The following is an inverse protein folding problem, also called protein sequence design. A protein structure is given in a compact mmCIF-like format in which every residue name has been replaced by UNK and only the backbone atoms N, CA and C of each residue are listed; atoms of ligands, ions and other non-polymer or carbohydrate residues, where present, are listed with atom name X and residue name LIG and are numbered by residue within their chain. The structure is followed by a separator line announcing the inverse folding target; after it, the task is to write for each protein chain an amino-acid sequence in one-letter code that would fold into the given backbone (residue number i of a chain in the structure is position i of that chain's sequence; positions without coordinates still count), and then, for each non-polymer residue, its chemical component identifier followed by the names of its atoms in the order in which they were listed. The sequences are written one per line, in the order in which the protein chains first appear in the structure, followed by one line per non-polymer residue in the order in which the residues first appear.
data_IF_517673588335
#
_entry.id   IF_517673588335
#
_cell.length_a   1.000
_cell.length_b   1.000
_cell.length_c   1.000
_cell.angle_alpha   90.00
_cell.angle_beta   90.00
_cell.angle_gamma   90.00
#
_symmetry.space_group_name_H-M   'P 1'
#
loop_
_entity.id
_entity.type
_entity.pdbx_description
1 polymer ?
#
# COMPACT_ATOMS: atom_id res chain seq x y z
N UNK A 1 20.84 -8.55 5.49
CA UNK A 1 19.43 -7.48 5.88
C UNK A 1 18.30 -7.25 4.39
N UNK A 2 17.44 -7.72 4.24
CA UNK A 2 16.53 -7.53 3.48
C UNK A 2 15.86 -6.49 3.50
N UNK A 3 15.87 -5.47 2.99
CA UNK A 3 14.53 -4.36 2.81
C UNK A 3 13.79 -4.40 2.20
N UNK A 4 12.29 -5.21 2.49
CA UNK A 4 11.26 -5.38 1.79
C UNK A 4 10.86 -4.34 1.01
N UNK A 5 10.09 -4.31 -0.11
CA UNK A 5 9.79 -3.27 -0.84
C UNK A 5 8.09 -3.53 -0.56
N UNK A 6 7.60 -2.17 -0.53
CA UNK A 6 6.18 -1.78 -0.03
C UNK A 6 5.47 -2.28 -1.21
N UNK A 7 4.01 -2.68 -1.08
CA UNK A 7 3.41 -3.29 -2.06
C UNK A 7 1.87 -3.04 -1.74
N UNK A 8 0.69 -2.80 -2.72
CA UNK A 8 -0.46 -3.29 -2.22
C UNK A 8 -0.81 -4.53 -2.60
N UNK A 9 -1.49 -5.32 -1.92
CA UNK A 9 -2.15 -6.32 -2.10
C UNK A 9 -3.86 -6.32 -2.56
N UNK A 10 -4.51 -6.66 -3.66
CA UNK A 10 -5.53 -6.58 -4.22
C UNK A 10 -6.06 -8.11 -4.71
N UNK A 11 -7.31 -8.34 -4.58
CA UNK A 11 -8.19 -9.09 -5.75
C UNK A 11 -8.35 -8.41 -6.46
N UNK A 12 -8.59 -9.52 -7.68
CA UNK A 12 -9.05 -8.69 -9.17
C UNK A 12 -10.13 -8.19 -9.14
N UNK A 13 -11.13 -8.29 -7.90
CA UNK A 13 -12.68 -7.36 -8.06
C UNK A 13 -11.67 -6.52 -7.61
N UNK A 14 -11.50 -5.76 -6.63
CA UNK A 14 -10.67 -4.97 -5.81
C UNK A 14 -10.50 -3.94 -6.60
N UNK A 15 -8.99 -4.64 -7.35
CA UNK A 15 -8.73 -3.83 -8.35
C UNK A 15 -8.90 -3.31 -9.30
N UNK A 16 -10.20 -3.73 -10.17
CA UNK A 16 -11.19 -3.05 -11.51
C UNK A 16 -11.76 -2.15 -10.01
N UNK A 17 -12.42 -2.35 -9.30
CA UNK A 17 -13.00 -0.78 -8.25
C UNK A 17 -12.13 0.35 -7.83
N UNK A 18 -11.12 -0.29 -7.83
CA UNK A 18 -9.80 0.96 -7.68
C UNK A 18 -8.93 1.33 -8.47
N UNK A 19 -9.44 1.58 -9.61
CA UNK A 19 -9.16 1.38 -11.03
C UNK A 19 -7.50 1.47 -11.24
N UNK A 20 -6.94 0.24 -10.51
CA UNK A 20 -5.69 0.22 -10.72
C UNK A 20 -5.73 -1.53 -11.45
N UNK A 21 -4.18 -2.13 -11.72
CA UNK A 21 -3.58 -3.25 -12.54
C UNK A 21 -2.74 -3.73 -11.60
N UNK A 22 -2.54 -5.06 -12.25
CA UNK A 22 -0.97 -5.74 -11.38
C UNK A 22 0.01 -4.99 -11.94
N UNK A 23 1.05 -4.88 -11.37
CA UNK A 23 2.15 -4.44 -11.02
C UNK A 23 2.12 -2.82 -11.29
N UNK A 24 1.00 -2.41 -11.48
CA UNK A 24 1.15 -1.04 -11.58
C UNK A 24 1.79 -0.01 -10.31
N UNK A 25 2.67 0.94 -10.65
CA UNK A 25 3.15 1.29 -9.58
C UNK A 25 2.25 2.76 -9.58
N UNK A 26 1.91 2.89 -8.24
CA UNK A 26 1.49 3.72 -7.41
C UNK A 26 1.88 4.73 -6.31
N UNK A 27 1.34 5.99 -5.91
CA UNK A 27 1.54 6.78 -4.78
C UNK A 27 0.31 6.75 -4.07
N UNK A 28 1.04 6.28 -2.55
CA UNK A 28 0.04 5.62 -1.27
C UNK A 28 0.22 7.21 -0.07
N UNK A 29 -0.90 8.09 0.00
CA UNK A 29 -1.21 9.22 0.99
C UNK A 29 -1.52 7.97 2.12
N UNK A 30 -0.74 8.61 3.46
CA UNK A 30 -1.29 8.58 4.68
C UNK A 30 -1.30 9.70 5.63
N UNK A 31 -2.34 10.06 5.87
CA UNK A 31 -2.49 10.92 6.65
C UNK A 31 -2.73 10.70 8.41
N UNK A 32 -2.49 11.69 8.74
CA UNK A 32 -1.75 11.61 10.53
C UNK A 32 -0.97 12.49 10.97
N UNK A 33 -0.16 12.20 12.38
CA UNK A 33 0.39 13.61 13.02
C UNK A 33 1.83 12.92 11.90
N UNK A 34 2.00 12.60 11.34
CA UNK A 34 3.15 12.26 10.63
C UNK A 34 2.88 12.12 8.96
N UNK A 35 2.01 12.49 8.40
CA UNK A 35 1.40 12.58 7.22
C UNK A 35 2.34 12.55 6.08
N UNK A 36 2.45 11.64 5.10
CA UNK A 36 2.82 11.58 4.08
C UNK A 36 3.13 10.76 2.97
N UNK A 37 3.37 11.13 2.16
CA UNK A 37 3.51 10.19 0.52
C UNK A 37 4.29 8.88 0.22
N UNK A 38 4.57 7.69 -0.09
CA UNK A 38 4.87 6.48 -0.32
C UNK A 38 4.91 6.84 -2.04
N UNK A 39 5.79 7.02 -2.61
CA UNK A 39 6.14 6.69 -3.92
C UNK A 39 6.39 5.07 -4.32
N UNK A 40 6.07 4.80 -5.68
CA UNK A 40 6.61 3.87 -5.73
C UNK A 40 6.13 2.48 -5.12
N UNK A 41 5.06 2.69 -4.97
CA UNK A 41 4.12 1.56 -4.24
C UNK A 41 3.81 0.80 -5.47
N UNK A 42 4.13 -0.88 -5.64
CA UNK A 42 3.47 -1.81 -5.78
C UNK A 42 2.01 -2.15 -6.06
N UNK A 43 1.37 -2.59 -7.31
CA UNK A 43 0.11 -3.01 -6.71
C UNK A 43 0.58 -4.67 -7.58
N UNK A 44 -0.17 -5.77 -6.40
CA UNK A 44 0.23 -6.70 -7.06
C UNK A 44 -1.63 -7.58 -6.56
N UNK A 45 -2.21 -7.82 -7.86
CA UNK A 45 -3.43 -8.69 -7.99
C UNK A 45 -3.37 -10.21 -7.98
N UNK A 46 -3.91 -11.05 -6.81
CA UNK A 46 -3.89 -12.43 -6.91
C UNK A 46 -5.53 -12.27 -6.70
N UNK A 47 -6.38 -13.76 -6.89
CA UNK A 47 -7.52 -14.58 -6.00
C UNK A 47 -7.12 -14.62 -4.29
N UNK A 48 -6.14 -14.99 -4.04
CA UNK A 48 -5.81 -15.00 -2.52
C UNK A 48 -5.46 -14.08 -1.87
N UNK A 49 -5.73 -12.97 -2.30
CA UNK A 49 -4.94 -11.87 -1.49
C UNK A 49 -6.67 -10.92 -1.08
N UNK A 50 -6.50 -10.12 -0.36
CA UNK A 50 -7.27 -9.09 -0.01
C UNK A 50 -6.56 -7.69 0.60
N UNK A 51 -7.20 -6.38 0.73
CA UNK A 51 -7.39 -5.16 0.00
C UNK A 51 -5.90 -4.80 1.33
N UNK A 52 -4.96 -4.98 0.76
CA UNK A 52 -4.01 -4.10 2.24
C UNK A 52 -2.25 -3.84 1.72
N UNK A 53 -2.32 -2.69 2.58
CA UNK A 53 -1.08 -2.01 1.89
C UNK A 53 -0.24 -2.75 3.08
N UNK A 54 1.19 -3.36 2.51
CA UNK A 54 2.51 -3.82 3.11
C UNK A 54 3.38 -2.47 3.38
N UNK A 55 3.84 -2.32 4.29
CA UNK A 55 5.62 -1.57 4.67
C UNK A 55 6.18 -2.20 5.44
N UNK A 56 7.64 -1.97 5.95
CA UNK A 56 8.37 -2.09 6.79
C UNK A 56 7.91 -1.82 8.13
N UNK A 57 8.69 -1.76 9.04
CA UNK A 57 8.88 -1.70 10.37
C UNK A 57 9.03 0.08 10.48
N UNK A 58 9.73 0.67 9.88
CA UNK A 58 10.69 1.30 9.49
C UNK A 58 9.98 2.63 8.79
N UNK A 59 8.92 2.01 7.89
CA UNK A 59 8.28 3.03 6.79
C UNK A 59 6.53 3.37 8.29
N UNK A 60 6.32 2.13 8.25
CA UNK A 60 5.43 2.15 9.60
C UNK A 60 5.37 3.68 11.04
N UNK A 61 6.98 3.31 11.23
CA UNK A 61 7.21 4.32 12.36
C UNK A 61 7.03 5.72 11.88
N UNK A 62 7.63 5.67 10.59
CA UNK A 62 7.97 7.36 9.83
C UNK A 62 6.60 7.87 9.40
N UNK A 63 5.43 7.08 9.16
CA UNK A 63 4.25 7.24 8.76
C UNK A 63 3.09 8.04 10.40
N UNK A 64 3.88 7.20 11.71
CA UNK A 64 3.21 7.01 12.79
C UNK A 64 1.96 5.75 12.26
N UNK A 65 1.86 5.13 11.22
CA UNK A 65 0.92 4.41 10.81
C UNK A 65 1.20 3.13 12.05
N UNK A 66 -0.17 2.37 12.32
CA UNK A 66 -0.68 1.27 12.77
C UNK A 66 -1.51 0.01 12.09
N UNK A 67 -1.58 -1.34 12.49
CA UNK A 67 -2.01 -2.25 11.63
C UNK A 67 -3.35 -1.60 11.59
N UNK A 68 -4.31 -1.62 10.33
CA UNK A 68 -5.65 -1.22 10.37
C UNK A 68 -5.87 0.96 9.40
N UNK A 69 -4.30 1.39 9.54
CA UNK A 69 -4.35 2.17 9.31
C UNK A 69 -4.87 2.71 7.58
N UNK A 70 -5.51 3.51 7.32
CA UNK A 70 -6.11 3.63 6.19
C UNK A 70 -5.17 4.59 5.38
N UNK A 71 -5.09 3.90 3.53
CA UNK A 71 -4.24 5.31 2.83
C UNK A 71 -5.13 5.22 2.04
N UNK A 72 -4.71 6.33 1.00
CA UNK A 72 -5.32 7.14 0.09
C UNK A 72 -4.41 6.91 -0.93
N UNK A 73 -5.03 6.23 -2.17
CA UNK A 73 -3.90 5.73 -3.53
C UNK A 73 -4.48 7.07 -4.27
N UNK A 74 -3.41 7.75 -4.95
CA UNK A 74 -3.26 8.76 -5.80
C UNK A 74 -2.86 8.87 -6.92
#
# INVERSE_FOLDING_TARGET
MIAAKRHIHFTPAQAKEFGVSDKQIVSVRIEGPRSLVFGEVVVRVNEKFDAAMHIDTDESNAASAVPGTMGIIL
#
